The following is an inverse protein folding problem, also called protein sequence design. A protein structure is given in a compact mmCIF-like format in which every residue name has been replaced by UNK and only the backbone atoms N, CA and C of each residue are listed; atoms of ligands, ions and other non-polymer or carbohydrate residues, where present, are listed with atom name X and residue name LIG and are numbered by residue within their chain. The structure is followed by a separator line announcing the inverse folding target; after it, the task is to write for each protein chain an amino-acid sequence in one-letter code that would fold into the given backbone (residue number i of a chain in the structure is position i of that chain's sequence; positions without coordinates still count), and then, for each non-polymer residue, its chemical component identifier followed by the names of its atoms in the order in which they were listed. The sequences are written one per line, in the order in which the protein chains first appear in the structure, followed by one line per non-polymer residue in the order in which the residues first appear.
data_IF_246953006169
#
_entry.id   IF_246953006169
#
_cell.length_a   1.000
_cell.length_b   1.000
_cell.length_c   1.000
_cell.angle_alpha   90.00
_cell.angle_beta   90.00
_cell.angle_gamma   90.00
#
_symmetry.space_group_name_H-M   'P 1'
#
loop_
_entity.id
_entity.type
_entity.pdbx_description
1 polymer ?
#
# COMPACT_ATOMS: atom_id res chain seq x y z
N UNK A 1 28.63 17.70 -0.16
CA UNK A 1 28.70 16.00 0.03
C UNK A 1 26.95 16.05 0.18
N UNK A 2 26.80 15.46 -0.65
CA UNK A 2 24.76 15.26 -0.61
C UNK A 2 23.96 16.48 -0.74
N UNK A 3 23.59 16.90 -1.71
CA UNK A 3 22.17 17.46 -2.50
C UNK A 3 21.69 16.44 -2.60
N UNK A 4 20.31 16.64 -2.76
CA UNK A 4 19.28 15.68 -3.40
C UNK A 4 18.70 14.48 -3.21
N UNK A 5 17.65 14.96 -2.62
CA UNK A 5 15.92 14.83 -3.26
C UNK A 5 15.30 15.11 -2.11
N UNK A 6 14.67 16.37 -1.78
CA UNK A 6 13.66 16.56 -1.44
C UNK A 6 12.62 16.88 -1.87
N UNK A 7 11.76 15.70 -2.90
CA UNK A 7 10.82 16.16 -3.25
C UNK A 7 9.73 16.42 -2.47
N UNK A 8 9.46 17.93 -2.65
CA UNK A 8 8.07 17.95 -1.98
C UNK A 8 6.40 17.08 -2.73
N UNK A 9 6.16 16.25 -1.83
CA UNK A 9 4.83 15.84 -2.35
C UNK A 9 3.91 16.88 -2.25
N UNK A 10 3.42 17.05 -3.07
CA UNK A 10 2.36 17.80 -3.50
C UNK A 10 0.87 17.25 -2.73
N UNK A 11 0.71 17.75 -1.49
CA UNK A 11 -0.35 17.65 -1.13
C UNK A 11 -2.02 17.83 -1.93
N UNK A 12 -2.17 17.07 -2.26
CA UNK A 12 -3.06 17.27 -3.58
C UNK A 12 -4.39 16.04 -3.57
N UNK A 13 -5.65 17.02 -3.60
CA UNK A 13 -6.84 15.57 -3.25
C UNK A 13 -7.01 14.20 -4.10
N UNK A 14 -6.34 13.85 -5.06
CA UNK A 14 -5.87 12.85 -5.96
C UNK A 14 -5.12 11.65 -4.53
N UNK A 15 -4.06 12.51 -3.92
CA UNK A 15 -4.01 11.29 -3.14
C UNK A 15 -4.63 10.45 -1.46
N UNK A 16 -5.56 11.65 -1.38
CA UNK A 16 -7.24 11.31 -0.52
C UNK A 16 -7.64 9.78 -1.15
N UNK A 17 -8.08 9.81 -2.49
CA UNK A 17 -8.28 8.88 -3.27
C UNK A 17 -7.37 7.44 -3.17
N UNK A 18 -5.90 7.67 -3.51
CA UNK A 18 -5.24 6.76 -3.68
C UNK A 18 -4.95 6.09 -1.94
N UNK A 19 -4.73 6.72 -0.90
CA UNK A 19 -4.63 6.31 0.31
C UNK A 19 -5.59 6.15 1.31
N UNK A 20 -6.44 5.61 1.56
CA UNK A 20 -7.45 5.39 2.51
C UNK A 20 -6.91 4.32 3.86
N UNK A 21 -7.46 4.60 4.76
CA UNK A 21 -7.69 4.13 5.65
C UNK A 21 -9.13 2.91 6.04
N UNK A 22 -8.43 1.64 6.57
CA UNK A 22 -9.59 0.80 6.08
C UNK A 22 -10.66 1.10 7.11
N UNK A 23 -12.19 0.30 6.70
CA UNK A 23 -13.08 0.32 7.56
C UNK A 23 -13.95 -1.46 7.79
N UNK A 24 -14.03 -1.63 8.79
CA UNK A 24 -13.98 -2.91 8.86
C UNK A 24 -15.40 -3.39 7.90
N UNK A 25 -16.55 -2.20 7.38
CA UNK A 25 -17.72 -2.50 6.95
C UNK A 25 -17.66 -2.66 5.34
N UNK A 26 -16.58 -1.78 4.84
CA UNK A 26 -16.38 -1.49 3.34
C UNK A 26 -14.59 -1.70 2.80
N UNK A 27 -14.19 -2.72 3.96
CA UNK A 27 -12.57 -2.71 3.41
C UNK A 27 -12.87 -4.20 1.99
N UNK A 28 -13.52 -4.76 2.03
CA UNK A 28 -13.54 -5.95 1.16
C UNK A 28 -14.30 -5.56 -0.58
N UNK A 29 -15.39 -4.56 -0.21
CA UNK A 29 -15.69 -4.04 -1.36
C UNK A 29 -14.35 -3.13 -1.72
N UNK A 30 -13.78 -2.18 -1.01
CA UNK A 30 -13.05 -1.06 -1.48
C UNK A 30 -11.52 -1.97 -2.19
N UNK A 31 -11.19 -2.96 -1.57
CA UNK A 31 -9.65 -3.75 -2.14
C UNK A 31 -10.60 -4.73 -3.34
N UNK A 32 -11.75 -5.10 -3.35
CA UNK A 32 -12.28 -6.31 -4.35
C UNK A 32 -12.32 -5.15 -5.61
N UNK A 33 -13.01 -3.78 -5.78
CA UNK A 33 -13.28 -3.07 -6.58
C UNK A 33 -12.20 -1.84 -7.34
N UNK A 34 -11.92 -1.74 -5.99
CA UNK A 34 -10.14 -1.13 -6.49
C UNK A 34 -9.14 -2.68 -7.25
N UNK A 35 -8.94 -3.40 -6.81
CA UNK A 35 -7.96 -4.53 -7.55
C UNK A 35 -8.26 -4.83 -9.27
N UNK A 36 -9.45 -4.62 -9.76
CA UNK A 36 -9.96 -4.66 -10.86
C UNK A 36 -9.57 -3.69 -11.47
N UNK A 37 -9.43 -2.68 -11.37
CA UNK A 37 -8.46 -1.46 -12.06
C UNK A 37 -7.09 -1.28 -11.95
N UNK A 38 -6.35 -1.35 -10.46
CA UNK A 38 -5.10 -1.40 -10.53
C UNK A 38 -4.83 -2.36 -9.09
N UNK A 39 -3.79 -2.75 -9.37
CA UNK A 39 -2.99 -3.09 -7.26
C UNK A 39 -3.54 -2.19 -6.90
N UNK A 40 -3.96 -2.91 -5.48
CA UNK A 40 -4.40 -2.51 -4.08
C UNK A 40 -3.10 -3.28 -3.11
N UNK A 41 -2.50 -2.32 -2.42
CA UNK A 41 -1.44 -2.60 -1.44
C UNK A 41 -2.61 -2.18 -0.31
N UNK A 42 -2.39 -3.57 0.80
CA UNK A 42 -2.98 -3.52 2.26
C UNK A 42 -1.98 -3.50 3.04
N UNK A 43 -1.99 -2.63 3.75
CA UNK A 43 -0.23 -2.26 4.83
C UNK A 43 -1.42 -2.32 6.44
N UNK A 44 -0.65 -3.63 6.97
CA UNK A 44 -1.26 -3.99 8.39
C UNK A 44 -0.73 -3.28 8.99
N UNK A 45 -0.78 -2.18 10.20
CA UNK A 45 0.05 -1.75 11.06
C UNK A 45 -0.78 -1.79 12.42
N UNK A 46 -0.16 -0.97 13.46
CA UNK A 46 -0.33 -1.22 14.73
C UNK A 46 -0.05 0.12 15.51
N UNK A 47 -0.82 0.35 16.68
CA UNK A 47 -0.21 1.53 17.00
C UNK A 47 1.40 1.64 17.91
N UNK A 48 1.28 -0.19 18.63
CA UNK A 48 2.29 -0.45 19.24
C UNK A 48 3.66 -1.30 18.07
N UNK A 49 3.82 -1.06 17.11
CA UNK A 49 5.03 -1.20 15.77
C UNK A 49 5.53 -0.25 15.73
N UNK A 50 6.46 -0.08 16.37
CA UNK A 50 7.69 1.08 16.08
C UNK A 50 8.71 0.98 14.68
N UNK A 51 8.63 -0.30 14.02
CA UNK A 51 9.12 -0.42 12.80
C UNK A 51 7.75 0.29 11.31
N UNK A 52 6.31 -0.21 11.96
CA UNK A 52 5.38 0.26 10.98
C UNK A 52 5.60 2.00 10.98
N UNK A 53 5.70 2.38 11.91
CA UNK A 53 5.61 4.39 11.70
C UNK A 53 6.87 4.67 10.75
N UNK A 54 7.91 4.07 10.14
CA UNK A 54 9.05 4.51 9.35
C UNK A 54 8.49 3.62 8.09
N UNK A 55 8.14 2.49 7.62
CA UNK A 55 7.38 2.04 6.94
C UNK A 55 6.26 2.21 5.71
N UNK A 56 5.22 2.37 6.96
CA UNK A 56 4.52 3.57 6.50
C UNK A 56 4.06 5.27 5.30
N UNK A 57 5.65 6.07 6.21
CA UNK A 57 5.57 7.16 4.63
C UNK A 57 6.33 6.63 3.35
N UNK A 58 6.99 5.58 3.82
CA UNK A 58 7.79 5.05 2.42
C UNK A 58 6.79 4.80 1.17
N UNK A 59 5.53 3.65 2.19
CA UNK A 59 4.55 3.30 1.50
C UNK A 59 3.57 4.26 0.50
N UNK A 60 3.46 5.62 1.18
CA UNK A 60 3.05 6.41 0.60
C UNK A 60 3.40 7.01 -0.02
N UNK A 61 4.79 7.46 -0.08
CA UNK A 61 5.47 7.84 -0.96
C UNK A 61 5.86 7.34 -2.43
N UNK A 62 5.49 6.03 -2.46
CA UNK A 62 5.46 4.96 -3.13
C UNK A 62 4.02 4.91 -3.91
N UNK A 63 3.35 5.02 -3.95
CA UNK A 63 2.11 5.21 -4.31
C UNK A 63 1.79 6.46 -4.83
N UNK A 64 2.29 7.68 -3.95
CA UNK A 64 2.05 9.08 -4.94
C UNK A 64 2.90 9.52 -5.91
N UNK A 65 4.23 8.42 -5.92
CA UNK A 65 4.90 8.44 -7.12
C UNK A 65 4.61 7.75 -8.25
N UNK A 66 3.67 6.50 -7.70
CA UNK A 66 2.91 5.96 -8.73
C UNK A 66 2.08 6.73 -9.84
N UNK A 67 1.50 7.30 -9.53
CA UNK A 67 0.56 8.48 -10.01
C UNK A 67 -0.91 7.63 -10.41
N UNK A 68 -1.27 7.40 -8.87
CA UNK A 68 -2.65 6.55 -9.37
C UNK A 68 -2.47 4.62 -9.76
N UNK A 69 -1.52 4.89 -10.54
CA UNK A 69 -1.42 3.18 -10.61
C UNK A 69 -1.44 2.34 -9.69
N UNK A 70 -1.21 2.59 -8.47
CA UNK A 70 -1.14 1.69 -7.31
C UNK A 70 -1.93 2.00 -5.81
N UNK A 71 -2.71 1.38 -5.87
CA UNK A 71 -3.60 2.47 -4.59
C UNK A 71 -3.53 1.36 -3.07
N UNK A 72 -3.38 2.59 -2.11
CA UNK A 72 -2.65 2.16 -0.77
C UNK A 72 -3.80 1.76 0.19
N UNK A 73 -4.64 1.07 1.04
CA UNK A 73 -5.32 1.03 2.06
C UNK A 73 -4.51 0.07 3.71
N UNK A 74 -4.95 1.46 4.88
CA UNK A 74 -4.18 1.29 5.50
C UNK A 74 -5.14 0.75 6.71
N UNK A 75 -4.54 -0.53 7.35
CA UNK A 75 -5.42 -1.19 8.14
C UNK A 75 -5.17 -1.27 9.45
N UNK A 76 -5.23 -0.87 10.40
CA UNK A 76 -5.29 -1.04 11.92
C UNK A 76 -6.10 -1.85 12.67
N UNK A 77 -4.91 -2.93 12.57
CA UNK A 77 -4.90 -4.06 13.20
C UNK A 77 -6.20 -4.54 14.81
N UNK A 78 -5.60 -3.11 15.59
CA UNK A 78 -6.28 -2.69 16.86
C UNK A 78 -7.49 -2.62 16.16
N UNK A 79 -7.80 -1.87 15.73
CA UNK A 79 -9.43 -1.18 15.23
C UNK A 79 -9.99 -2.23 14.56
N UNK A 80 -9.42 -3.01 13.67
CA UNK A 80 -10.40 -3.75 12.67
C UNK A 80 -9.95 -5.30 12.96
N UNK A 81 -9.93 -6.34 13.94
CA UNK A 81 -9.14 -7.22 14.48
C UNK A 81 -9.83 -8.32 13.36
N UNK A 82 -11.23 -8.19 13.52
CA UNK A 82 -12.01 -8.86 12.56
C UNK A 82 -11.42 -9.32 11.17
N UNK A 83 -10.96 -8.42 10.17
CA UNK A 83 -10.10 -8.04 9.00
C UNK A 83 -8.74 -8.86 9.15
N UNK A 84 -8.29 -9.02 10.24
CA UNK A 84 -6.61 -9.56 10.73
C UNK A 84 -7.08 -10.84 10.82
N UNK A 85 -7.99 -11.23 11.43
CA UNK A 85 -8.54 -12.69 11.81
C UNK A 85 -8.92 -13.06 10.60
N UNK A 86 -9.76 -12.82 9.41
CA UNK A 86 -9.57 -13.55 7.92
C UNK A 86 -8.86 -13.28 7.54
N UNK A 87 -7.98 -12.46 7.22
CA UNK A 87 -6.33 -12.62 6.45
C UNK A 87 -5.34 -13.20 7.13
N UNK A 88 -5.84 -13.69 8.18
CA UNK A 88 -5.13 -14.85 9.22
C UNK A 88 -3.35 -13.99 9.25
N UNK A 89 -3.72 -12.54 9.66
CA UNK A 89 -2.63 -12.13 10.19
C UNK A 89 -2.23 -11.84 11.66
N UNK A 90 -1.06 -12.56 12.14
CA UNK A 90 -0.69 -12.73 13.24
C UNK A 90 0.71 -11.56 13.47
N UNK A 91 1.03 -10.69 12.44
CA UNK A 91 2.28 -10.37 13.27
C UNK A 91 1.92 -9.21 12.17
N UNK A 92 2.61 -7.42 12.67
CA UNK A 92 2.92 -6.50 11.95
C UNK A 92 4.44 -6.62 11.88
N UNK A 93 4.89 -5.87 11.01
CA UNK A 93 4.28 -4.93 9.46
C UNK A 93 3.78 -6.53 8.87
N UNK A 94 2.75 -6.17 8.25
CA UNK A 94 2.76 -7.39 7.22
C UNK A 94 1.83 -6.56 5.78
N UNK A 95 2.49 -6.70 4.69
CA UNK A 95 1.64 -5.96 3.12
C UNK A 95 1.34 -7.00 2.77
N UNK A 96 0.13 -6.90 2.40
CA UNK A 96 -0.74 -7.79 1.09
C UNK A 96 -0.93 -6.77 0.02
N UNK A 97 -0.48 -7.35 -1.63
CA UNK A 97 -1.36 -6.70 -2.47
C UNK A 97 -2.17 -7.58 -3.03
N UNK A 98 -3.48 -7.23 -3.58
CA UNK A 98 -4.41 -7.41 -4.09
C UNK A 98 -4.13 -7.05 -5.70
N UNK A 99 -5.11 -7.78 -6.54
CA UNK A 99 -4.83 -7.63 -7.90
C UNK A 99 -5.93 -8.37 -8.92
N UNK A 100 -6.63 -7.93 -9.61
CA UNK A 100 -7.52 -9.09 -9.79
C UNK A 100 -8.56 -9.58 -9.33
N UNK A 101 -8.51 -9.42 -8.36
CA UNK A 101 -9.21 -10.29 -6.80
C UNK A 101 -8.59 -11.37 -6.61
N UNK A 102 -7.28 -11.77 -7.30
CA UNK A 102 -6.50 -12.46 -6.27
C UNK A 102 -5.23 -11.99 -5.67
N UNK A 103 -4.86 -12.67 -4.15
CA UNK A 103 -3.60 -12.13 -3.16
C UNK A 103 -2.53 -12.25 -3.91
N UNK A 104 -2.02 -11.69 -4.91
CA UNK A 104 -0.72 -11.42 -5.13
C UNK A 104 0.41 -11.92 -3.85
N UNK A 105 0.97 -12.59 -3.86
CA UNK A 105 2.01 -13.05 -2.67
C UNK A 105 3.15 -12.41 -3.05
N UNK A 106 4.58 -11.71 -2.42
CA UNK A 106 5.28 -11.38 -3.26
C UNK A 106 6.73 -12.18 -3.72
N UNK A 107 6.47 -13.69 -3.11
CA UNK A 107 7.25 -14.72 -3.46
C UNK A 107 7.13 -15.58 -4.23
N UNK A 108 5.93 -15.52 -5.60
CA UNK A 108 5.51 -16.00 -6.80
C UNK A 108 4.40 -15.48 -7.71
N UNK A 109 4.93 -14.50 -8.28
CA UNK A 109 4.31 -13.37 -9.36
C UNK A 109 5.35 -12.30 -9.68
N UNK A 110 5.48 -11.89 -11.05
CA UNK A 110 6.41 -11.66 -11.95
C UNK A 110 6.41 -10.01 -11.46
N UNK A 111 7.87 -9.86 -10.78
CA UNK A 111 8.50 -8.88 -10.55
C UNK A 111 9.06 -8.79 -11.69
N UNK A 112 8.82 -9.23 -12.97
CA UNK A 112 10.26 -9.37 -14.29
C UNK A 112 8.94 -7.88 -15.32
N UNK A 113 8.25 -6.91 -15.07
CA UNK A 113 7.92 -5.81 -15.71
C UNK A 113 7.90 -4.44 -14.36
N UNK A 114 7.90 -4.47 -13.62
CA UNK A 114 8.16 -3.47 -12.86
C UNK A 114 9.69 -2.68 -13.13
N UNK A 115 10.69 -3.70 -13.71
CA UNK A 115 12.10 -3.17 -14.31
C UNK A 115 12.17 -1.96 -15.58
N UNK A 116 11.11 -1.11 -15.73
CA UNK A 116 10.82 -0.39 -16.50
C UNK A 116 10.89 1.01 -16.31
N UNK A 117 11.68 1.51 -14.78
CA UNK A 117 11.35 2.60 -14.16
C UNK A 117 12.94 2.97 -14.02
N UNK A 118 13.84 2.43 -14.24
CA UNK A 118 15.49 2.55 -14.17
C UNK A 118 15.99 3.10 -15.39
N UNK A 119 15.96 4.52 -14.86
CA UNK A 119 17.51 5.41 -15.97
C UNK A 119 16.88 5.54 -17.26
N UNK A 120 16.32 6.75 -16.82
CA UNK A 120 16.75 7.67 -18.50
C UNK A 120 17.06 8.97 -17.84
N UNK A 121 18.26 9.10 -17.15
CA UNK A 121 18.82 10.45 -16.34
C UNK A 121 20.05 10.44 -17.65
N UNK A 122 19.33 11.81 -18.58
CA UNK A 122 20.50 12.05 -19.48
C UNK A 122 21.03 13.61 -18.52
#
# INVERSE_FOLDING_TARGET
MEHIISAKGSDTGEDKALIKDADSRSFVQDVLEGSKTRPVLVDFWATWCEPCKQLTPVLEKLVRESKGKIALIKVDIDKNQQIAAQLQIQSVPTVYAFYQASRWMPSKGPCRKARSAALSIN
#
